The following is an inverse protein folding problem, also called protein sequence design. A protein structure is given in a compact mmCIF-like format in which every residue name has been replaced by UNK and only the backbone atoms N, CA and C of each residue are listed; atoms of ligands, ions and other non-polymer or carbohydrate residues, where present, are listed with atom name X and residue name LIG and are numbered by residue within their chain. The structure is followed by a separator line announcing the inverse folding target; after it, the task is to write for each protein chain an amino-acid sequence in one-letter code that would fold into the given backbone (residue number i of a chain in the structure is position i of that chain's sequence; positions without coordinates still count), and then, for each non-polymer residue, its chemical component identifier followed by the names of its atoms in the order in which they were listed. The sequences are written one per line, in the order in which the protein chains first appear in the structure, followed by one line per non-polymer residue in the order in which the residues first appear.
data_IF_505512608228
#
_entry.id   IF_505512608228
#
_cell.length_a   1.000
_cell.length_b   1.000
_cell.length_c   1.000
_cell.angle_alpha   90.00
_cell.angle_beta   90.00
_cell.angle_gamma   90.00
#
_symmetry.space_group_name_H-M   'P 1'
#
loop_
_entity.id
_entity.type
_entity.pdbx_description
1 polymer ?
#
# COMPACT_ATOMS: atom_id res chain seq x y z
N UNK A 1 -25.12 32.85 -15.61
CA UNK A 1 -24.52 31.57 -15.54
C UNK A 1 -26.12 30.98 -14.87
N UNK A 2 -26.45 30.13 -14.87
CA UNK A 2 -28.00 29.49 -14.11
C UNK A 2 -26.82 28.25 -13.66
N UNK A 3 -27.80 28.63 -12.08
CA UNK A 3 -27.36 27.21 -11.20
C UNK A 3 -26.63 25.93 -11.66
N UNK A 4 -27.33 25.16 -12.73
CA UNK A 4 -27.34 24.04 -13.27
C UNK A 4 -26.26 24.01 -14.07
N UNK A 5 -25.53 25.53 -14.53
CA UNK A 5 -24.59 25.48 -15.43
C UNK A 5 -23.49 25.28 -14.51
N UNK A 6 -23.32 26.10 -12.95
CA UNK A 6 -22.42 26.83 -12.14
C UNK A 6 -21.80 24.71 -11.80
N UNK A 7 -23.10 24.53 -11.44
CA UNK A 7 -22.93 23.19 -10.85
C UNK A 7 -22.38 22.05 -11.85
N UNK A 8 -22.77 22.18 -13.11
CA UNK A 8 -22.34 20.99 -13.93
C UNK A 8 -20.51 21.25 -14.46
N UNK A 9 -20.23 22.93 -14.32
CA UNK A 9 -18.94 23.15 -14.88
C UNK A 9 -17.99 22.93 -13.47
N UNK A 10 -18.59 22.89 -11.85
CA UNK A 10 -17.43 22.82 -10.68
C UNK A 10 -17.56 21.01 -10.85
N UNK A 11 -19.05 20.36 -11.00
CA UNK A 11 -18.72 18.61 -11.43
C UNK A 11 -17.30 18.28 -12.21
N UNK A 12 -17.61 18.75 -13.00
CA UNK A 12 -16.52 18.76 -14.69
C UNK A 12 -15.02 18.77 -14.00
N UNK A 13 -14.65 19.69 -12.96
CA UNK A 13 -13.45 19.93 -12.43
C UNK A 13 -13.47 19.49 -11.71
N UNK A 14 -14.18 19.36 -10.59
CA UNK A 14 -13.68 18.20 -9.63
C UNK A 14 -13.71 16.94 -9.96
N UNK A 15 -14.02 16.42 -10.77
CA UNK A 15 -13.83 14.80 -11.62
C UNK A 15 -12.93 14.88 -11.99
N UNK A 16 -12.23 15.91 -12.69
CA UNK A 16 -11.31 16.14 -13.71
C UNK A 16 -10.02 16.01 -12.54
N UNK A 17 -9.87 16.15 -11.55
CA UNK A 17 -9.37 16.74 -10.08
C UNK A 17 -8.90 15.39 -9.89
N UNK A 18 -10.22 14.81 -9.24
CA UNK A 18 -10.35 13.07 -8.90
C UNK A 18 -9.56 12.25 -9.41
N UNK A 19 -10.14 12.50 -10.66
CA UNK A 19 -9.18 11.08 -11.92
C UNK A 19 -7.68 11.41 -11.81
N UNK A 20 -7.51 12.57 -11.85
CA UNK A 20 -5.61 12.86 -11.98
C UNK A 20 -5.26 12.99 -10.62
N UNK A 21 -5.61 12.44 -9.93
CA UNK A 21 -4.84 12.00 -7.77
C UNK A 21 -5.30 10.62 -8.17
N UNK A 22 -6.38 9.91 -8.57
CA UNK A 22 -6.40 8.44 -9.00
C UNK A 22 -5.28 8.29 -9.41
N UNK A 23 -5.52 8.64 -10.71
CA UNK A 23 -3.98 7.94 -11.90
C UNK A 23 -2.79 8.37 -10.86
N UNK A 24 -2.44 9.36 -10.51
CA UNK A 24 -0.99 9.34 -10.03
C UNK A 24 -0.78 8.25 -8.67
N UNK A 25 -1.79 8.22 -7.02
CA UNK A 25 -1.93 7.09 -6.68
C UNK A 25 -1.58 5.63 -7.27
N UNK A 26 -2.34 5.39 -8.55
CA UNK A 26 -2.21 4.12 -8.92
C UNK A 26 -0.93 4.17 -9.81
N UNK A 27 -0.47 4.60 -10.28
CA UNK A 27 0.76 4.98 -11.55
C UNK A 27 1.87 5.04 -10.76
N UNK A 28 2.02 5.92 -9.88
CA UNK A 28 2.77 6.33 -9.16
C UNK A 28 2.98 5.82 -7.90
N UNK A 29 2.47 5.88 -6.50
CA UNK A 29 2.48 5.29 -5.79
C UNK A 29 2.19 4.26 -4.84
N UNK A 30 0.91 3.42 -5.59
CA UNK A 30 0.41 1.93 -4.85
C UNK A 30 0.39 1.34 -6.62
N UNK A 31 1.31 1.23 -6.88
CA UNK A 31 1.77 0.51 -8.16
C UNK A 31 0.86 -0.85 -7.97
N UNK A 32 0.42 -1.48 -8.83
CA UNK A 32 -0.43 -3.02 -8.57
C UNK A 32 0.88 -3.80 -8.73
N UNK A 33 0.40 -4.74 -7.56
CA UNK A 33 -0.90 -5.18 -6.82
C UNK A 33 -1.09 -4.55 -5.57
N UNK A 34 0.15 -3.64 -4.89
CA UNK A 34 -0.22 -3.18 -3.61
C UNK A 34 -1.19 -2.47 -3.15
N UNK A 35 -2.07 -1.85 -4.15
CA UNK A 35 -3.15 -1.27 -3.62
C UNK A 35 -4.08 -1.98 -2.91
N UNK A 36 -4.93 -3.22 -2.81
CA UNK A 36 -5.72 -3.96 -2.46
C UNK A 36 -4.99 -3.96 -0.99
N UNK A 37 -3.95 -4.23 -0.94
CA UNK A 37 -2.78 -4.45 0.50
C UNK A 37 -3.45 -3.65 1.42
N UNK A 38 -3.14 -2.25 0.82
CA UNK A 38 -2.79 -1.16 1.52
C UNK A 38 -4.26 -0.32 1.94
N UNK A 39 -5.66 -1.06 1.69
CA UNK A 39 -7.17 -0.63 1.34
C UNK A 39 -7.14 0.57 0.94
N UNK A 40 -6.79 0.61 -0.41
CA UNK A 40 -7.16 1.64 -1.34
C UNK A 40 -7.87 2.20 -1.76
N UNK A 41 -9.29 1.23 -1.48
CA UNK A 41 -10.43 1.46 -1.24
C UNK A 41 -10.87 2.41 -0.90
N UNK A 42 -10.64 2.83 0.22
CA UNK A 42 -11.40 3.92 1.13
C UNK A 42 -10.45 5.11 1.02
N UNK A 43 -10.00 5.63 0.35
CA UNK A 43 -8.91 6.54 -0.18
C UNK A 43 -10.16 6.69 -1.18
N UNK A 44 -10.41 6.16 -2.26
CA UNK A 44 -11.03 6.58 -3.51
C UNK A 44 -12.69 6.46 -3.05
N UNK A 45 -13.27 6.34 -1.95
CA UNK A 45 -14.29 6.28 -1.50
C UNK A 45 -14.49 8.07 -0.74
N UNK A 46 -13.45 8.41 0.28
CA UNK A 46 -13.53 9.61 0.64
C UNK A 46 -13.20 10.61 -0.51
N UNK A 47 -12.38 10.62 -1.91
CA UNK A 47 -12.38 11.18 -2.89
C UNK A 47 -13.23 11.43 -3.54
N UNK A 48 -14.17 10.11 -3.82
CA UNK A 48 -15.40 10.74 -4.89
C UNK A 48 -16.50 10.93 -3.84
N UNK A 49 -16.22 10.65 -2.94
CA UNK A 49 -17.50 10.92 -2.23
C UNK A 49 -17.67 12.77 -1.64
N UNK A 50 -16.21 13.06 -1.42
CA UNK A 50 -15.97 14.81 -0.51
C UNK A 50 -16.15 15.42 -1.76
N UNK A 51 -14.98 15.30 -2.83
CA UNK A 51 -14.44 15.81 -3.72
C UNK A 51 -15.48 16.44 -5.15
N UNK A 52 -16.12 14.96 -5.33
CA UNK A 52 -17.11 14.94 -6.65
C UNK A 52 -18.58 15.28 -6.33
N UNK A 53 -18.91 14.70 -5.31
CA UNK A 53 -20.28 15.03 -4.31
C UNK A 53 -20.58 15.98 -3.63
N UNK A 54 -19.95 15.89 -2.63
CA UNK A 54 -20.30 17.26 -1.44
C UNK A 54 -20.11 18.69 -2.65
N UNK A 55 -18.75 18.60 -2.34
CA UNK A 55 -18.74 20.22 -3.31
C UNK A 55 -19.40 20.83 -4.28
N UNK A 56 -19.82 19.88 -5.30
CA UNK A 56 -20.39 20.36 -6.30
C UNK A 56 -21.95 20.55 -5.71
N UNK A 57 -22.42 19.64 -4.81
CA UNK A 57 -23.71 19.80 -3.82
C UNK A 57 -23.77 21.05 -3.55
N UNK A 58 -22.72 20.97 -2.70
CA UNK A 58 -23.19 22.55 -1.97
C UNK A 58 -22.94 23.47 -2.82
N UNK A 59 -22.37 24.18 -4.40
CA UNK A 59 -22.42 24.40 -5.12
C UNK A 59 -23.62 24.82 -5.89
N UNK A 60 -24.45 24.05 -5.67
CA UNK A 60 -26.13 23.43 -6.41
C UNK A 60 -26.87 24.48 -5.39
N UNK A 61 -26.78 24.21 -4.51
CA UNK A 61 -27.51 24.53 -2.56
C UNK A 61 -26.93 26.06 -2.93
N UNK A 62 -25.54 26.42 -2.68
CA UNK A 62 -25.77 27.65 -2.38
C UNK A 62 -25.54 29.17 -3.76
N UNK A 63 -25.59 28.64 -4.52
CA UNK A 63 -25.60 29.42 -5.61
C UNK A 63 -26.77 30.00 -5.96
N UNK A 64 -27.12 31.29 -5.39
CA UNK A 64 -28.34 32.22 -6.15
C UNK A 64 -28.25 33.04 -7.01
N UNK A 65 -28.41 33.29 -8.01
CA UNK A 65 -28.53 34.36 -9.11
C UNK A 65 -28.94 35.74 -8.57
N UNK A 66 -29.78 35.97 -7.25
CA UNK A 66 -30.32 36.85 -6.69
C UNK A 66 -29.10 37.42 -5.69
N UNK A 67 -28.10 37.17 -5.72
CA UNK A 67 -27.01 37.50 -4.68
C UNK A 67 -25.97 38.19 -5.81
N UNK A 68 -25.42 39.26 -4.94
CA UNK A 68 -24.62 40.60 -5.13
C UNK A 68 -23.34 39.42 -5.75
N UNK A 69 -22.75 39.97 -7.02
CA UNK A 69 -21.59 39.07 -7.67
C UNK A 69 -20.50 38.96 -6.38
N UNK A 70 -20.24 39.86 -5.75
CA UNK A 70 -19.59 39.88 -5.31
C UNK A 70 -19.68 39.18 -3.37
N UNK A 71 -20.80 38.67 -3.18
CA UNK A 71 -21.22 37.47 -2.03
C UNK A 71 -21.56 36.72 -2.69
N UNK A 72 -21.39 36.09 -4.23
CA UNK A 72 -21.76 34.88 -5.03
C UNK A 72 -19.67 34.31 -5.08
N UNK A 73 -19.16 35.14 -5.43
CA UNK A 73 -17.62 34.85 -5.45
C UNK A 73 -17.46 34.73 -4.11
N UNK A 74 -17.46 35.10 -3.05
CA UNK A 74 -16.96 35.23 -1.90
C UNK A 74 -17.55 33.45 -1.42
N UNK A 75 -18.80 33.58 -1.30
CA UNK A 75 -19.35 31.85 -1.09
C UNK A 75 -18.71 30.70 -1.64
N UNK A 76 -18.33 31.01 -3.12
CA UNK A 76 -17.68 29.86 -4.09
C UNK A 76 -15.74 30.03 -3.73
N UNK A 77 -15.76 30.92 -3.60
CA UNK A 77 -13.95 31.01 -3.30
C UNK A 77 -13.52 30.18 -1.67
N UNK A 78 -14.22 30.26 -0.81
CA UNK A 78 -14.56 29.77 0.74
C UNK A 78 -15.06 28.05 0.30
N UNK A 79 -15.78 28.03 -0.72
CA UNK A 79 -15.81 26.35 -1.10
C UNK A 79 -14.06 25.55 -1.60
N UNK A 80 -14.26 26.34 -2.56
CA UNK A 80 -12.85 26.10 -3.38
C UNK A 80 -11.84 26.29 -2.52
N UNK A 81 -11.49 27.08 -1.90
CA UNK A 81 -10.43 27.26 -0.66
C UNK A 81 -10.90 25.74 0.30
N UNK A 82 -11.92 25.50 1.13
CA UNK A 82 -12.11 24.52 1.61
C UNK A 82 -11.83 23.27 1.16
N UNK A 83 -12.42 23.01 -0.18
CA UNK A 83 -12.12 21.54 -1.01
C UNK A 83 -10.64 21.43 -1.05
N UNK A 84 -10.33 22.89 -1.75
CA UNK A 84 -8.57 22.52 -1.68
C UNK A 84 -7.75 22.18 -0.91
N UNK A 85 -8.02 22.59 0.38
CA UNK A 85 -7.02 22.13 2.06
C UNK A 85 -7.90 20.41 2.30
N UNK A 86 -8.90 20.40 1.97
CA UNK A 86 -9.39 19.12 1.89
C UNK A 86 -8.41 18.06 1.27
N UNK A 87 -8.24 18.50 -0.35
CA UNK A 87 -7.59 17.79 -0.61
C UNK A 87 -6.36 17.58 -0.36
N UNK A 88 -5.67 18.70 -0.31
CA UNK A 88 -4.19 18.78 -0.30
C UNK A 88 -3.82 17.28 1.05
N UNK A 89 -4.53 18.07 2.38
CA UNK A 89 -4.59 17.25 3.16
C UNK A 89 -4.71 15.19 3.50
N UNK A 90 -6.25 15.31 2.26
CA UNK A 90 -6.02 13.83 2.36
C UNK A 90 -4.65 13.07 1.07
N UNK A 91 -3.77 13.90 0.24
CA UNK A 91 -3.46 13.89 -0.32
C UNK A 91 -1.94 13.40 0.19
N UNK A 92 -1.68 14.35 1.55
CA UNK A 92 -0.57 14.32 2.13
C UNK A 92 -0.60 12.94 3.18
N UNK A 93 -1.90 12.52 3.35
CA UNK A 93 -2.13 10.98 4.27
C UNK A 93 -1.62 9.85 3.39
N UNK A 94 -2.28 9.91 2.64
CA UNK A 94 -1.78 8.62 1.04
C UNK A 94 -0.38 8.80 0.96
N UNK A 95 0.07 10.10 0.32
CA UNK A 95 1.82 10.10 -0.03
C UNK A 95 2.50 9.22 1.41
N UNK A 96 2.10 9.62 2.77
CA UNK A 96 2.37 9.22 4.06
C UNK A 96 2.44 7.70 4.40
N UNK A 97 1.27 7.21 3.60
CA UNK A 97 0.78 5.78 3.53
C UNK A 97 1.50 4.89 2.54
N UNK A 98 1.79 5.85 1.46
CA UNK A 98 2.89 4.31 0.60
C UNK A 98 3.33 3.77 0.54
N UNK A 99 3.13 2.71 0.08
CA UNK A 99 4.18 1.21 0.39
C UNK A 99 5.65 1.98 -0.10
N UNK A 100 7.11 1.38 0.72
CA UNK A 100 8.36 1.90 0.21
C UNK A 100 9.58 1.04 0.33
N UNK A 101 8.87 -0.02 1.06
CA UNK A 101 9.91 -1.21 1.17
C UNK A 101 9.01 -2.45 0.99
N UNK A 102 9.25 -3.53 0.17
CA UNK A 102 8.80 -4.89 0.79
C UNK A 102 10.23 -5.57 1.51
N UNK A 103 10.06 -5.99 2.59
CA UNK A 103 11.24 -6.52 3.36
C UNK A 103 10.60 -8.08 3.73
N UNK A 104 12.12 -8.52 2.94
CA UNK A 104 11.82 -9.87 3.29
C UNK A 104 12.57 -10.21 4.90
N UNK A 105 11.95 -10.89 5.80
CA UNK A 105 12.89 -11.40 7.26
C UNK A 105 12.27 -12.52 7.50
N UNK A 106 13.27 -14.00 7.66
CA UNK A 106 13.12 -15.07 8.18
C UNK A 106 12.26 -16.31 7.17
N UNK A 107 11.04 -15.61 7.63
CA UNK A 107 10.06 -16.32 6.55
C UNK A 107 8.62 -15.98 6.02
N UNK A 108 8.51 -14.65 6.24
CA UNK A 108 7.99 -13.78 5.37
C UNK A 108 8.25 -12.33 5.00
N UNK A 109 7.45 -12.28 3.39
CA UNK A 109 7.68 -10.56 3.10
C UNK A 109 6.60 -9.35 4.07
N UNK A 110 7.13 -8.47 4.78
CA UNK A 110 6.33 -7.75 5.12
C UNK A 110 5.92 -5.87 4.35
N UNK A 111 5.42 -5.55 4.21
CA UNK A 111 5.02 -4.44 3.05
C UNK A 111 5.55 -3.13 4.14
N UNK A 112 6.15 -2.66 3.94
CA UNK A 112 6.47 -1.39 5.03
C UNK A 112 6.02 0.08 4.13
N UNK A 113 4.94 0.46 5.03
CA UNK A 113 4.51 2.00 4.63
C UNK A 113 5.67 3.52 4.86
N UNK A 114 5.78 4.62 4.46
CA UNK A 114 6.50 5.82 4.77
C UNK A 114 6.39 5.69 6.04
N UNK A 115 5.41 6.01 6.87
CA UNK A 115 4.54 6.47 8.05
C UNK A 115 4.76 5.34 9.12
N UNK A 116 5.70 4.07 8.55
CA UNK A 116 5.83 3.16 9.34
C UNK A 116 7.41 3.35 9.84
N UNK A 117 8.34 4.62 9.51
CA UNK A 117 9.71 4.75 9.24
C UNK A 117 10.09 6.06 9.93
N UNK A 118 10.42 6.08 11.43
CA UNK A 118 10.74 7.71 11.67
C UNK A 118 11.85 8.12 10.99
N UNK A 119 12.36 9.13 11.18
CA UNK A 119 13.15 9.92 10.56
C UNK A 119 14.89 9.43 11.13
N UNK A 120 14.54 9.29 12.20
CA UNK A 120 15.66 8.79 13.40
C UNK A 120 15.66 7.32 12.61
N UNK A 121 14.54 6.39 12.28
CA UNK A 121 15.16 5.18 12.03
C UNK A 121 16.03 4.66 10.75
N UNK A 122 15.19 5.67 9.43
CA UNK A 122 15.57 6.07 8.33
C UNK A 122 17.11 6.47 8.29
N UNK A 123 17.60 7.20 9.31
CA UNK A 123 18.92 7.89 9.39
C UNK A 123 19.94 6.57 9.72
N UNK A 124 19.66 5.54 10.69
CA UNK A 124 20.14 4.50 11.05
C UNK A 124 19.89 3.39 9.87
N UNK A 125 20.01 3.68 8.81
CA UNK A 125 19.91 2.76 7.87
C UNK A 125 21.67 2.42 7.46
N UNK A 126 22.15 1.43 7.59
CA UNK A 126 23.42 1.29 7.58
C UNK A 126 24.02 1.41 5.51
N UNK A 127 23.20 1.50 4.82
CA UNK A 127 23.41 1.23 3.47
C UNK A 127 22.47 2.59 3.19
N UNK A 128 23.53 4.00 2.13
CA UNK A 128 23.11 4.69 1.75
C UNK A 128 21.42 5.26 0.94
N UNK A 129 21.92 3.79 0.32
CA UNK A 129 20.52 4.08 -0.41
C UNK A 129 18.80 3.39 0.37
N UNK A 130 19.15 3.04 1.43
CA UNK A 130 17.65 2.69 2.43
C UNK A 130 17.63 4.21 3.13
N UNK A 131 18.77 5.23 3.51
CA UNK A 131 18.13 6.76 4.25
C UNK A 131 17.69 7.75 3.46
N UNK A 132 16.91 7.16 2.41
CA UNK A 132 15.59 8.05 2.00
C UNK A 132 14.60 6.67 1.46
N UNK A 133 13.26 7.54 1.39
CA UNK A 133 12.11 6.70 1.45
C UNK A 133 11.60 7.20 -0.42
N UNK A 134 11.58 5.50 -1.27
CA UNK A 134 11.58 5.46 -2.43
C UNK A 134 10.24 6.65 -2.93
N UNK A 135 9.80 6.77 -4.12
CA UNK A 135 8.81 8.15 -4.24
C UNK A 135 7.56 6.88 -4.84
N UNK A 136 7.79 5.92 -5.99
CA UNK A 136 7.04 4.99 -6.83
C UNK A 136 6.64 3.79 -6.53
N UNK A 137 7.52 3.27 -5.41
CA UNK A 137 6.69 2.00 -5.05
C UNK A 137 7.50 1.24 -4.40
N UNK A 138 7.44 0.23 -3.76
CA UNK A 138 8.52 -0.64 -2.57
C UNK A 138 9.50 -1.29 -3.64
N UNK A 139 10.81 -0.83 -3.13
CA UNK A 139 11.76 -1.80 -3.12
C UNK A 139 11.96 -2.99 -1.82
N UNK A 140 12.70 -3.93 -2.97
CA UNK A 140 12.48 -5.23 -2.12
C UNK A 140 13.73 -5.23 -1.64
N UNK A 141 13.87 -5.60 -0.34
CA UNK A 141 14.74 -5.61 0.63
C UNK A 141 14.87 -6.60 1.24
N UNK A 142 16.02 -7.54 1.75
CA UNK A 142 16.38 -8.34 2.90
C UNK A 142 16.80 -7.54 4.13
N UNK A 143 16.27 -8.26 5.27
CA UNK A 143 16.39 -7.64 6.50
C UNK A 143 17.20 -8.79 7.43
N UNK A 144 18.24 -8.05 8.00
CA UNK A 144 18.90 -9.30 8.68
C UNK A 144 18.73 -9.53 9.85
N UNK A 145 18.15 -10.84 10.81
CA UNK A 145 18.01 -10.53 11.80
C UNK A 145 19.75 -10.55 12.74
N UNK A 146 19.75 -9.32 13.63
CA UNK A 146 20.99 -9.18 14.54
C UNK A 146 21.43 -9.87 15.19
N UNK A 147 22.65 -9.78 15.13
CA UNK A 147 23.38 -11.34 16.04
C UNK A 147 23.67 -11.27 17.36
N UNK A 148 23.83 -9.74 17.71
CA UNK A 148 23.89 -9.10 19.01
C UNK A 148 23.05 -9.37 20.13
N UNK A 149 23.01 -9.50 21.28
CA UNK A 149 21.79 -9.84 21.87
C UNK A 149 21.24 -8.69 22.68
N UNK A 150 21.61 -7.44 22.77
CA UNK A 150 21.23 -5.98 23.40
C UNK A 150 20.54 -5.74 22.05
N UNK A 151 20.74 -5.55 20.74
CA UNK A 151 20.23 -5.42 19.18
C UNK A 151 18.80 -6.15 19.18
N UNK A 152 18.99 -7.50 19.40
CA UNK A 152 18.18 -8.63 19.24
C UNK A 152 16.70 -8.13 20.28
N UNK A 153 17.22 -7.75 21.70
CA UNK A 153 15.98 -7.44 22.80
C UNK A 153 15.62 -5.83 22.37
N UNK A 154 16.10 -4.92 21.43
CA UNK A 154 15.70 -3.56 20.78
C UNK A 154 14.33 -4.22 20.06
N UNK A 155 14.66 -5.23 19.29
CA UNK A 155 13.34 -5.82 18.11
C UNK A 155 12.35 -6.43 18.95
N UNK A 156 12.98 -7.32 19.86
CA UNK A 156 11.79 -7.99 20.74
C UNK A 156 11.18 -6.61 21.15
N UNK A 157 11.81 -5.73 21.94
CA UNK A 157 11.38 -4.97 22.95
C UNK A 157 10.24 -4.13 22.04
N UNK A 158 10.70 -4.09 20.70
CA UNK A 158 9.98 -2.67 19.34
C UNK A 158 8.45 -3.38 19.67
N UNK A 159 8.74 -4.73 19.54
CA UNK A 159 7.38 -5.69 18.35
C UNK A 159 6.00 -5.19 19.67
N UNK A 160 6.44 -5.27 20.84
CA UNK A 160 5.20 -4.70 21.58
C UNK A 160 4.80 -3.41 21.84
N UNK A 161 5.62 -2.42 20.83
CA UNK A 161 4.98 -1.15 20.72
C UNK A 161 4.80 -1.11 18.98
N UNK A 162 4.30 -2.10 18.35
CA UNK A 162 4.30 -2.47 16.98
C UNK A 162 5.15 -2.64 16.00
N UNK A 163 6.83 -2.04 16.23
CA UNK A 163 7.48 -2.47 15.79
C UNK A 163 8.47 -3.54 15.33
N UNK A 164 8.52 -4.32 14.36
CA UNK A 164 9.10 -5.66 14.01
C UNK A 164 10.52 -5.05 13.80
N UNK A 165 11.17 -6.75 13.20
CA UNK A 165 12.58 -6.12 12.06
C UNK A 165 12.18 -5.88 11.15
N UNK A 166 11.39 -5.93 10.43
CA UNK A 166 11.03 -4.56 9.37
C UNK A 166 10.91 -3.27 9.28
N UNK A 167 10.99 -3.13 10.47
CA UNK A 167 10.68 -1.60 10.14
C UNK A 167 12.45 -0.92 11.17
N UNK A 168 13.01 -1.73 11.05
CA UNK A 168 15.05 -1.04 11.32
C UNK A 168 15.25 -1.16 9.88
N UNK A 169 15.65 -0.09 9.65
CA UNK A 169 16.32 0.09 8.22
C UNK A 169 17.79 0.19 8.27
N UNK A 170 18.51 -0.08 9.95
CA UNK A 170 19.72 -0.26 9.66
C UNK A 170 19.59 -1.77 9.58
N UNK A 171 19.11 -2.89 9.61
CA UNK A 171 19.51 -4.14 9.04
C UNK A 171 18.78 -4.58 7.64
N UNK A 172 18.82 -3.52 6.55
CA UNK A 172 18.14 -3.42 5.29
C UNK A 172 19.84 -3.50 4.35
N UNK A 173 19.62 -4.50 3.41
CA UNK A 173 20.53 -5.24 2.77
C UNK A 173 19.96 -5.52 1.41
N UNK A 174 20.57 -5.66 0.93
CA UNK A 174 20.32 -5.58 -0.88
C UNK A 174 19.52 -7.08 -0.81
N UNK A 175 17.90 -7.06 -1.68
CA UNK A 175 17.32 -8.35 -1.70
C UNK A 175 18.46 -9.70 -2.61
N UNK A 176 18.61 -8.76 -3.75
CA UNK A 176 19.01 -9.55 -5.22
C UNK A 176 20.34 -10.47 -4.48
N UNK A 177 21.41 -9.99 -3.09
CA UNK A 177 22.53 -10.52 -3.00
C UNK A 177 22.04 -11.84 -1.75
N UNK A 178 20.52 -11.79 -1.19
CA UNK A 178 20.06 -12.69 -0.39
C UNK A 178 18.95 -13.52 -0.58
N UNK A 179 18.66 -13.02 -1.51
CA UNK A 179 17.12 -13.82 -2.63
C UNK A 179 16.90 -15.29 -2.25
N UNK A 180 18.63 -15.94 -2.11
CA UNK A 180 18.29 -17.63 -1.77
C UNK A 180 17.82 -18.07 -0.62
N UNK A 181 17.92 -16.99 0.20
CA UNK A 181 17.09 -16.95 1.88
C UNK A 181 15.71 -17.58 1.23
N UNK A 182 14.96 -16.60 0.76
CA UNK A 182 13.75 -16.62 0.99
C UNK A 182 13.46 -17.92 -0.28
N UNK A 183 14.07 -18.74 -1.40
CA UNK A 183 13.69 -19.18 -1.97
C UNK A 183 13.91 -20.54 -1.03
N UNK A 184 15.27 -20.59 -0.10
CA UNK A 184 14.83 -21.89 0.92
C UNK A 184 13.15 -21.88 2.04
N UNK A 185 13.32 -20.61 2.37
CA UNK A 185 11.96 -20.31 3.13
C UNK A 185 10.76 -20.88 2.41
N UNK A 186 10.47 -21.22 1.23
CA UNK A 186 9.36 -20.55 0.31
C UNK A 186 8.36 -22.43 0.54
N UNK A 187 7.29 -21.84 0.94
CA UNK A 187 6.42 -23.30 0.95
C UNK A 187 5.63 -23.90 0.03
N UNK A 188 5.87 -25.08 -0.07
CA UNK A 188 5.16 -25.73 -1.00
C UNK A 188 3.90 -25.15 -1.98
N UNK A 189 3.75 -25.00 -3.14
CA UNK A 189 2.06 -24.74 -3.71
C UNK A 189 0.60 -25.64 -3.46
N UNK A 190 0.71 -26.71 -3.16
CA UNK A 190 0.25 -27.77 -1.98
C UNK A 190 -0.18 -26.69 -0.94
N UNK A 191 0.52 -26.54 -0.28
CA UNK A 191 -0.16 -25.88 1.13
C UNK A 191 -0.97 -24.56 0.32
N UNK A 192 -0.78 -23.92 -0.51
CA UNK A 192 -1.06 -22.65 -0.91
C UNK A 192 -2.66 -22.70 -1.40
N UNK A 193 -2.78 -24.35 -2.37
CA UNK A 193 -3.95 -24.38 -3.10
C UNK A 193 -4.90 -25.38 -1.88
N UNK A 194 -4.65 -25.59 -0.49
CA UNK A 194 -5.14 -26.14 0.69
C UNK A 194 -5.60 -24.72 1.67
N UNK A 195 -4.78 -23.79 1.52
CA UNK A 195 -5.60 -22.91 2.56
C UNK A 195 -6.24 -21.97 1.33
N UNK A 196 -6.57 -22.08 -0.41
CA UNK A 196 -7.31 -21.28 -1.00
C UNK A 196 -8.18 -22.01 -1.96
N UNK A 197 -9.08 -22.87 -0.71
CA UNK A 197 -10.10 -23.95 -1.94
C UNK A 197 -10.57 -23.35 -2.66
N UNK A 198 -11.10 -23.77 -4.08
CA UNK A 198 -11.98 -23.23 -4.98
C UNK A 198 -10.80 -22.63 -5.61
N UNK A 199 -9.87 -21.98 -5.51
CA UNK A 199 -8.70 -21.20 -6.57
C UNK A 199 -7.98 -21.85 -6.83
N UNK A 200 -7.50 -22.89 -7.03
CA UNK A 200 -6.01 -23.98 -7.51
C UNK A 200 -6.04 -23.35 -8.85
N UNK A 201 -7.06 -23.45 -9.38
CA UNK A 201 -6.66 -23.02 -11.34
C UNK A 201 -5.55 -21.69 -11.30
N UNK A 202 -6.74 -20.85 -10.32
CA UNK A 202 -5.66 -19.45 -10.68
C UNK A 202 -4.36 -19.37 -10.37
N UNK A 203 -3.98 -20.19 -9.12
CA UNK A 203 -2.41 -20.80 -8.40
C UNK A 203 -1.90 -21.51 -9.98
N UNK A 204 -2.64 -22.40 -10.21
CA UNK A 204 -1.77 -23.03 -11.45
C UNK A 204 -1.58 -21.86 -12.34
N UNK A 205 -2.43 -21.37 -12.50
CA UNK A 205 -2.32 -20.00 -13.96
C UNK A 205 -1.05 -18.84 -13.74
N UNK A 206 -0.97 -18.65 -12.52
CA UNK A 206 0.17 -17.99 -12.00
C UNK A 206 1.64 -18.61 -12.14
N UNK A 207 1.60 -20.18 -11.50
CA UNK A 207 2.88 -21.02 -11.54
C UNK A 207 3.61 -21.20 -13.35
N UNK A 208 2.61 -21.07 -13.85
CA UNK A 208 2.50 -21.21 -15.47
C UNK A 208 3.00 -20.50 -15.92
N UNK A 209 2.51 -19.17 -16.15
CA UNK A 209 2.86 -18.07 -16.22
C UNK A 209 4.47 -17.29 -16.08
N UNK A 210 4.51 -17.50 -14.70
CA UNK A 210 6.03 -17.82 -14.36
C UNK A 210 7.33 -18.54 -15.41
N UNK A 211 7.11 -19.65 -16.08
CA UNK A 211 7.73 -20.08 -16.80
C UNK A 211 8.37 -21.47 -15.94
N UNK A 212 7.71 -21.62 -14.97
CA UNK A 212 8.80 -22.50 -13.66
C UNK A 212 7.61 -24.00 -13.76
N UNK A 213 8.47 -24.98 -13.38
CA UNK A 213 7.41 -26.10 -12.54
C UNK A 213 7.15 -25.65 -11.67
N UNK A 214 5.78 -26.23 -11.22
CA UNK A 214 5.23 -26.36 -10.19
C UNK A 214 6.11 -26.52 -8.91
N UNK A 215 7.26 -27.36 -9.23
CA UNK A 215 8.25 -28.11 -7.76
C UNK A 215 9.36 -27.64 -7.45
N UNK A 216 9.45 -26.26 -8.64
CA UNK A 216 10.77 -25.01 -8.60
C UNK A 216 10.17 -24.07 -8.00
N UNK A 217 8.32 -23.90 -7.64
CA UNK A 217 7.76 -22.72 -7.06
C UNK A 217 7.41 -23.15 -5.73
N UNK A 218 7.42 -22.32 -5.20
CA UNK A 218 6.98 -22.09 -3.67
C UNK A 218 6.56 -20.68 -3.23
N UNK A 219 6.09 -20.19 -2.14
CA UNK A 219 4.97 -19.30 -1.76
C UNK A 219 5.87 -18.38 -0.45
N UNK A 220 5.60 -17.65 -0.49
CA UNK A 220 6.17 -16.88 0.88
C UNK A 220 5.02 -16.18 1.31
N UNK A 221 4.23 -15.80 2.38
CA UNK A 221 3.67 -14.17 2.99
C UNK A 221 3.72 -13.35 2.67
N UNK A 222 2.75 -12.39 2.43
CA UNK A 222 3.19 -10.79 2.24
C UNK A 222 2.48 -10.37 3.39
N UNK A 223 3.18 -10.41 4.85
CA UNK A 223 1.85 -9.22 5.64
C UNK A 223 1.88 -7.83 4.97
N UNK A 224 0.66 -7.53 5.57
CA UNK A 224 0.13 -5.91 4.68
C UNK A 224 -0.84 -5.54 6.02
N UNK A 225 -0.86 -4.11 5.97
CA UNK A 225 -1.76 -3.74 6.93
C UNK A 225 -3.01 -4.04 7.39
N UNK A 226 -3.90 -4.54 6.19
CA UNK A 226 -5.26 -4.72 5.76
C UNK A 226 -5.48 -6.13 5.54
N UNK A 227 -5.23 -6.76 4.26
CA UNK A 227 -5.46 -8.20 3.59
C UNK A 227 -3.05 -8.56 3.30
N UNK A 228 -3.36 -9.76 4.13
CA UNK A 228 -1.95 -10.16 3.30
C UNK A 228 -2.41 -11.29 2.09
N UNK A 229 -1.48 -10.92 1.70
CA UNK A 229 -0.78 -11.65 -0.06
C UNK A 229 0.44 -12.77 0.21
N UNK A 230 0.23 -12.94 -1.04
CA UNK A 230 1.19 -14.39 -1.18
C UNK A 230 2.11 -13.92 -2.71
N UNK A 231 3.37 -14.16 -2.17
CA UNK A 231 4.42 -13.92 -3.08
C UNK A 231 4.82 -15.40 -3.87
N UNK A 232 4.82 -15.18 -4.88
CA UNK A 232 5.28 -16.63 -5.44
C UNK A 232 7.10 -16.27 -5.93
N UNK A 233 7.70 -17.38 -5.16
CA UNK A 233 9.05 -17.12 -5.57
C UNK A 233 9.74 -18.64 -5.99
N UNK A 234 10.90 -18.36 -6.88
CA UNK A 234 11.79 -19.60 -7.56
C UNK A 234 12.14 -20.49 -5.58
N UNK A 235 12.03 -21.56 -5.96
CA UNK A 235 12.87 -22.12 -4.69
C UNK A 235 14.21 -22.34 -4.78
N UNK A 236 14.89 -22.67 -6.00
CA UNK A 236 16.17 -22.77 -6.51
C UNK A 236 16.53 -20.91 -6.64
N UNK A 237 16.39 -19.85 -6.62
CA UNK A 237 17.18 -19.07 -7.03
C UNK A 237 16.11 -17.75 -5.61
N UNK A 238 14.92 -18.58 -5.57
CA UNK A 238 14.70 -16.74 -4.35
C UNK A 238 14.10 -15.82 -5.37
N UNK A 239 13.83 -16.12 -6.74
CA UNK A 239 13.46 -14.37 -7.33
C UNK A 239 11.61 -14.90 -7.43
N UNK A 240 11.63 -13.61 -6.87
CA UNK A 240 10.59 -13.19 -6.84
C UNK A 240 9.40 -13.29 -7.94
N UNK A 241 8.64 -14.12 -8.42
CA UNK A 241 7.90 -14.82 -9.86
C UNK A 241 6.49 -13.52 -9.81
N UNK A 242 5.89 -13.55 -8.88
CA UNK A 242 4.63 -12.79 -8.76
C UNK A 242 4.20 -12.42 -7.74
N UNK A 243 2.76 -11.81 -7.48
CA UNK A 243 2.38 -11.33 -6.12
C UNK A 243 0.71 -11.58 -6.51
N UNK A 244 0.30 -12.34 -5.50
CA UNK A 244 -1.20 -12.70 -5.55
C UNK A 244 -2.35 -12.96 -4.67
N UNK A 245 -3.14 -12.59 -4.67
CA UNK A 245 -4.05 -12.44 -3.41
C UNK A 245 -4.72 -13.27 -3.21
N UNK A 246 -3.75 -14.21 -2.31
CA UNK A 246 -4.40 -15.43 -1.79
C UNK A 246 -4.01 -15.48 -0.55
N UNK A 247 -4.97 -16.07 -0.01
CA UNK A 247 -4.09 -16.08 1.49
C UNK A 247 -3.55 -17.20 2.17
N UNK A 248 -1.90 -16.51 2.51
CA UNK A 248 -0.89 -17.27 2.53
C UNK A 248 -1.06 -17.79 4.02
N UNK A 249 -1.44 -17.65 4.97
CA UNK A 249 -1.96 -18.39 6.23
C UNK A 249 -2.82 -19.88 6.40
N UNK A 250 -2.53 -20.34 7.34
CA UNK A 250 -3.58 -21.28 7.54
C UNK A 250 -4.79 -20.97 8.11
N UNK A 251 -5.84 -20.79 7.84
CA UNK A 251 -7.00 -20.63 8.31
C UNK A 251 -7.23 -20.45 9.60
N UNK A 252 -6.80 -20.04 10.82
CA UNK A 252 -6.89 -19.85 12.22
C UNK A 252 -8.11 -20.67 12.57
N UNK A 253 -8.09 -22.02 13.01
CA UNK A 253 -9.58 -22.50 13.88
C UNK A 253 -10.19 -22.05 14.98
N UNK A 254 -9.30 -20.91 15.30
CA UNK A 254 -9.72 -19.66 16.34
C UNK A 254 -8.92 -18.30 15.88
N UNK A 255 -9.98 -17.00 15.71
CA UNK A 255 -9.88 -15.57 16.26
C UNK A 255 -10.79 -15.10 15.55
N UNK A 256 -11.92 -14.35 16.27
CA UNK A 256 -12.50 -13.63 15.53
C UNK A 256 -11.80 -12.44 14.91
N UNK A 257 -12.58 -12.07 13.74
CA UNK A 257 -11.82 -10.90 13.03
C UNK A 257 -11.62 -9.57 13.50
N UNK A 258 -10.53 -8.73 13.91
CA UNK A 258 -10.09 -7.81 14.59
C UNK A 258 -11.27 -6.69 13.71
N UNK A 259 -12.44 -6.31 14.78
CA UNK A 259 -13.56 -5.57 14.57
C UNK A 259 -12.25 -3.83 14.21
#
# INVERSE_FOLDING_TARGET
MTRLKAFSLHLIISTAIAASVVALMLLLWYRPPFFSALGGQHVLLVLLGVDVTVGPLFTLLIFNSLKSRRALTFDLSVIAILQAAALVYGMSVVFQARPVFMVFSKDSFDLVTANMLSKEDIAKAKNPEYRSLPLTGPVYVYSEMPTDIKERNEVVLGAFSGKDLPQFPQYYMPYDEHMAVAGRAAMPIAELKKQNPGRSADIDDSVHASGRTESDVGFLPLRAKYHDETVLVGKSDGRILSLLRMQPWQPSVFLPPKK
#
